data_IF_362157028930
#
_entry.id   IF_362157028930
#
_cell.length_a   1.000
_cell.length_b   1.000
_cell.length_c   1.000
_cell.angle_alpha   90.00
_cell.angle_beta   90.00
_cell.angle_gamma   90.00
#
_symmetry.space_group_name_H-M   'P 1'
#
loop_
_entity.id
_entity.type
_entity.pdbx_description
1 polymer ?
#
# COMPACT_ATOMS: atom_id res chain seq x y z
N UNK A 1 0.74 -12.80 -2.20
CA UNK A 1 0.27 -13.07 -0.95
C UNK A 1 1.95 -13.35 -0.79
N UNK A 2 2.10 -12.75 0.92
CA UNK A 2 3.04 -12.96 1.12
C UNK A 2 3.74 -13.62 1.71
N UNK A 3 5.07 -13.84 1.18
CA UNK A 3 5.95 -15.19 1.35
C UNK A 3 5.69 -15.49 2.34
N UNK A 4 6.75 -15.10 3.47
CA UNK A 4 7.53 -15.66 5.00
C UNK A 4 5.83 -15.50 5.75
N UNK A 5 5.27 -15.03 5.44
CA UNK A 5 3.75 -14.70 6.77
C UNK A 5 2.48 -15.42 6.55
N UNK A 6 2.67 -15.83 4.73
CA UNK A 6 1.73 -16.41 3.99
C UNK A 6 0.10 -15.60 4.56
N UNK A 7 0.04 -14.49 4.35
CA UNK A 7 -0.74 -13.73 4.60
C UNK A 7 -1.14 -13.28 3.48
N UNK A 8 -2.11 -12.83 3.05
CA UNK A 8 -2.81 -12.24 1.29
C UNK A 8 -3.00 -10.51 2.01
N UNK A 9 -3.16 -9.59 1.09
CA UNK A 9 -3.48 -7.95 1.35
C UNK A 9 -5.16 -8.12 1.41
N UNK A 10 -5.30 -7.96 2.92
CA UNK A 10 -6.73 -7.51 3.07
C UNK A 10 -7.14 -5.96 3.43
N UNK A 11 -8.66 -6.08 3.52
CA UNK A 11 -8.97 -4.89 4.12
C UNK A 11 -10.33 -5.02 4.23
N UNK A 12 -10.87 -4.31 5.25
CA UNK A 12 -13.00 -4.08 5.72
C UNK A 12 -13.23 -3.37 6.27
N UNK A 13 -14.39 -3.44 6.92
CA UNK A 13 -15.21 -2.13 7.56
C UNK A 13 -14.83 -1.73 9.22
N UNK A 14 -13.24 -1.62 9.05
CA UNK A 14 -12.59 -1.10 10.48
C UNK A 14 -11.91 -0.13 10.24
N UNK A 15 -11.43 1.11 10.78
CA UNK A 15 -10.96 1.83 10.63
C UNK A 15 -9.72 1.62 11.62
N UNK A 16 -8.64 2.40 11.82
CA UNK A 16 -7.85 2.71 12.71
C UNK A 16 -8.09 3.20 13.94
N UNK A 17 -8.02 2.55 15.57
CA UNK A 17 -8.49 3.35 16.65
C UNK A 17 -7.48 4.89 16.62
N UNK A 18 -6.38 5.08 16.01
CA UNK A 18 -5.27 5.81 15.96
C UNK A 18 -4.70 6.34 14.52
N UNK A 19 -4.23 7.57 14.51
CA UNK A 19 -3.49 8.00 13.28
C UNK A 19 -4.14 8.53 12.51
N UNK A 20 -4.37 8.04 11.22
CA UNK A 20 -5.06 8.66 9.96
C UNK A 20 -7.09 8.49 10.14
N UNK A 21 -7.81 7.86 11.13
CA UNK A 21 -8.77 6.90 11.11
C UNK A 21 -9.18 6.37 10.07
N UNK A 22 -8.39 6.50 9.03
CA UNK A 22 -8.83 5.69 7.67
C UNK A 22 -9.01 4.28 8.03
N UNK A 23 -9.36 3.55 6.99
CA UNK A 23 -10.21 2.35 6.62
C UNK A 23 -8.77 1.11 7.00
N UNK A 24 -8.36 0.40 7.70
CA UNK A 24 -7.35 -0.57 8.24
C UNK A 24 -7.37 -1.30 6.78
N UNK A 25 -5.61 -1.65 6.59
CA UNK A 25 -5.35 -2.66 6.02
C UNK A 25 -4.39 -3.60 6.39
N UNK A 26 -5.09 -4.98 6.37
CA UNK A 26 -4.86 -6.33 7.11
C UNK A 26 -4.25 -7.03 6.00
N UNK A 27 -3.55 -8.29 6.99
CA UNK A 27 -2.67 -9.17 6.13
C UNK A 27 -3.38 -10.43 6.88
N UNK A 28 -4.58 -11.57 6.19
CA UNK A 28 -5.58 -12.47 6.63
C UNK A 28 -4.29 -13.64 5.81
N UNK A 29 -4.47 -14.86 6.59
CA UNK A 29 -3.95 -16.11 6.30
C UNK A 29 -4.86 -16.84 5.11
N UNK A 30 -6.66 -16.52 4.90
CA UNK A 30 -7.61 -17.09 4.25
C UNK A 30 -7.59 -16.78 2.77
N UNK A 31 -7.47 -18.19 2.22
CA UNK A 31 -7.43 -17.77 1.13
C UNK A 31 -8.75 -17.48 -0.03
N UNK A 32 -10.11 -17.69 0.67
CA UNK A 32 -11.16 -17.86 -0.30
C UNK A 32 -12.07 -16.50 0.88
N UNK A 33 -11.42 -15.07 0.97
CA UNK A 33 -12.15 -14.39 1.75
C UNK A 33 -11.94 -13.40 0.28
N UNK A 34 -13.41 -12.59 0.14
CA UNK A 34 -13.51 -11.73 -0.94
C UNK A 34 -12.75 -10.31 -0.42
N UNK A 35 -12.43 -10.01 0.91
CA UNK A 35 -11.98 -8.86 1.24
C UNK A 35 -10.75 -8.86 1.33
N UNK A 36 -9.84 -9.84 0.26
CA UNK A 36 -8.62 -9.97 0.01
C UNK A 36 -8.62 -9.81 -1.61
N UNK A 37 -9.61 -9.53 -2.07
CA UNK A 37 -9.63 -8.92 -3.89
C UNK A 37 -9.67 -7.93 -3.97
N UNK A 38 -8.19 -6.84 -5.19
CA UNK A 38 -8.04 -6.02 -5.14
C UNK A 38 -8.17 -6.22 -6.42
N UNK A 39 -8.58 -4.82 -7.20
CA UNK A 39 -8.78 -4.06 -8.42
C UNK A 39 -7.17 -3.68 -8.88
N UNK A 40 -6.65 -4.39 -9.93
CA UNK A 40 -5.21 -3.37 -9.98
C UNK A 40 -5.72 -2.63 -11.57
N UNK A 41 -5.62 -1.48 -11.43
CA UNK A 41 -4.95 -0.01 -13.06
C UNK A 41 -3.86 0.17 -12.64
N UNK A 42 -3.70 0.45 -13.80
CA UNK A 42 -2.18 0.97 -14.25
C UNK A 42 -2.03 2.05 -14.99
N UNK A 43 -1.16 2.86 -15.12
CA UNK A 43 -0.83 4.58 -15.18
C UNK A 43 0.45 3.93 -15.99
N UNK A 44 0.80 4.29 -16.80
CA UNK A 44 1.82 4.63 -17.82
C UNK A 44 2.54 6.21 -17.35
N UNK A 45 2.70 6.43 -16.38
CA UNK A 45 3.54 7.84 -16.11
C UNK A 45 4.84 7.79 -16.88
N UNK A 46 4.86 8.72 -18.10
CA UNK A 46 6.67 9.02 -18.26
C UNK A 46 6.62 9.95 -17.09
N UNK A 47 7.66 9.84 -16.18
CA UNK A 47 7.97 11.10 -15.93
C UNK A 47 8.13 12.35 -16.45
N UNK A 48 7.55 13.68 -15.90
CA UNK A 48 7.20 14.45 -16.80
C UNK A 48 8.96 15.59 -16.23
N UNK A 49 9.40 15.20 -15.81
CA UNK A 49 9.89 15.88 -14.75
C UNK A 49 11.29 15.05 -14.98
N UNK A 50 12.67 16.37 -15.93
CA UNK A 50 13.66 16.07 -15.06
C UNK A 50 14.34 16.09 -13.94
N UNK A 51 14.83 14.69 -13.60
CA UNK A 51 15.28 14.54 -12.21
C UNK A 51 16.67 15.63 -12.46
N UNK A 52 17.21 16.42 -11.87
CA UNK A 52 18.21 16.88 -11.96
C UNK A 52 19.37 16.43 -12.65
N UNK A 53 20.56 16.93 -13.12
CA UNK A 53 21.60 16.69 -13.58
C UNK A 53 22.34 15.22 -13.26
N UNK A 54 21.96 14.36 -13.97
CA UNK A 54 22.85 13.06 -13.93
C UNK A 54 22.25 11.99 -13.87
N UNK A 55 21.07 11.38 -13.43
CA UNK A 55 19.83 10.31 -13.43
C UNK A 55 18.95 10.39 -14.39
N UNK A 56 19.04 9.92 -15.77
CA UNK A 56 18.26 9.78 -16.74
C UNK A 56 17.30 8.35 -16.71
N UNK A 57 16.23 8.13 -15.95
CA UNK A 57 16.01 6.20 -16.06
C UNK A 57 15.39 6.75 -17.54
N UNK A 58 15.86 5.96 -18.18
CA UNK A 58 15.36 5.28 -19.66
C UNK A 58 14.25 4.38 -19.55
N UNK A 59 13.50 4.57 -18.46
CA UNK A 59 12.68 3.19 -18.46
C UNK A 59 10.84 4.37 -18.36
N UNK A 60 10.21 3.50 -18.99
CA UNK A 60 8.53 3.48 -18.56
C UNK A 60 8.54 3.07 -17.42
N UNK A 61 8.28 4.10 -16.00
CA UNK A 61 7.48 3.85 -15.06
C UNK A 61 6.30 3.33 -14.89
N UNK A 62 6.27 1.86 -15.01
CA UNK A 62 4.74 0.95 -14.12
C UNK A 62 4.34 1.66 -12.90
N UNK A 63 3.45 2.78 -12.74
CA UNK A 63 2.62 3.08 -11.59
C UNK A 63 1.34 2.20 -11.48
N UNK A 64 0.83 1.37 -10.61
CA UNK A 64 -0.44 1.15 -10.28
C UNK A 64 -1.02 1.54 -8.84
N UNK A 65 -2.51 1.33 -9.18
CA UNK A 65 -3.24 1.49 -8.01
C UNK A 65 -4.04 0.18 -7.88
N UNK A 66 -3.83 0.15 -6.46
CA UNK A 66 -4.65 -1.55 -6.00
C UNK A 66 -6.24 -1.30 -5.26
N UNK A 67 -7.63 -0.83 -6.07
CA UNK A 67 -8.43 -0.41 -5.36
C UNK A 67 -9.20 -1.74 -4.72
N UNK A 68 -9.44 -1.65 -3.65
CA UNK A 68 -10.91 -2.53 -2.72
C UNK A 68 -11.71 -2.87 -3.08
N UNK A 69 -12.52 -4.05 -3.57
CA UNK A 69 -13.31 -4.22 -4.30
C UNK A 69 -14.72 -4.18 -3.93
N UNK A 70 -14.77 -4.42 -2.23
CA UNK A 70 -15.83 -4.18 -1.79
C UNK A 70 -16.38 -2.34 -1.38
N UNK A 71 -15.31 -1.86 -1.29
CA UNK A 71 -16.05 -0.16 -1.04
C UNK A 71 -15.15 0.75 -1.93
N UNK A 72 -14.42 0.20 -3.28
CA UNK A 72 -13.89 0.63 -4.29
C UNK A 72 -12.96 1.86 -3.74
N UNK A 73 -12.26 2.15 -2.50
CA UNK A 73 -11.23 2.81 -1.96
C UNK A 73 -9.61 2.15 -2.27
N UNK A 74 -8.68 2.99 -2.26
CA UNK A 74 -7.45 2.58 -3.20
C UNK A 74 -6.51 2.29 -1.72
N UNK A 75 -5.57 1.52 -2.29
CA UNK A 75 -4.13 1.32 -1.43
C UNK A 75 -3.53 2.36 -1.19
N UNK A 76 -3.46 3.21 0.21
CA UNK A 76 -2.63 4.65 0.25
C UNK A 76 -1.80 4.45 1.09
N UNK A 77 -0.87 4.99 0.78
CA UNK A 77 0.29 5.49 1.97
C UNK A 77 0.12 6.85 2.09
N UNK A 78 -0.38 7.25 3.50
CA UNK A 78 -0.54 8.21 3.90
C UNK A 78 0.57 9.30 4.03
N UNK A 79 0.60 10.53 3.34
CA UNK A 79 1.62 11.72 3.49
C UNK A 79 1.57 11.86 4.97
N UNK A 80 1.20 11.56 6.12
CA UNK A 80 1.01 12.35 7.56
C UNK A 80 2.39 11.33 8.02
N UNK A 81 3.54 12.34 8.33
CA UNK A 81 4.47 12.10 9.25
C UNK A 81 3.53 11.80 10.64
N UNK A 82 3.61 10.87 11.42
CA UNK A 82 3.14 10.62 12.61
C UNK A 82 4.37 10.82 13.40
N UNK A 83 4.89 11.55 14.16
CA UNK A 83 5.63 11.22 15.14
C UNK A 83 4.90 10.63 16.18
N UNK A 84 4.88 9.69 16.93
CA UNK A 84 4.76 9.22 18.01
C UNK A 84 2.99 8.96 17.91
N UNK A 85 2.43 7.74 17.93
CA UNK A 85 1.55 7.13 17.67
C UNK A 85 1.29 5.68 17.46
N UNK A 86 1.74 5.04 18.23
CA UNK A 86 1.48 3.36 18.48
C UNK A 86 0.54 3.45 16.96
N UNK A 87 1.67 1.99 16.50
CA UNK A 87 1.48 0.96 15.50
C UNK A 87 0.54 -0.34 16.03
N UNK A 88 -0.89 -0.41 16.17
CA UNK A 88 -1.51 -1.28 16.32
C UNK A 88 -2.11 -1.90 14.91
N UNK A 89 -1.81 -2.94 14.23
CA UNK A 89 -2.04 -4.09 13.40
C UNK A 89 -0.94 -4.17 11.90
N UNK A 90 -0.08 -4.99 12.52
CA UNK A 90 0.19 -5.87 11.33
C UNK A 90 1.28 -7.21 11.76
N UNK A 91 2.02 -6.98 12.79
CA UNK A 91 2.82 -7.96 13.54
C UNK A 91 2.85 -8.05 14.76
N UNK A 92 1.55 -8.68 15.27
CA UNK A 92 1.56 -9.58 16.85
C UNK A 92 2.20 -11.01 16.48
N UNK A 93 3.30 -11.20 16.48
CA UNK A 93 4.04 -11.87 17.02
C UNK A 93 5.58 -11.89 18.00
N UNK A 94 5.93 -11.00 17.87
CA UNK A 94 7.31 -10.70 18.99
C UNK A 94 7.05 -9.24 19.64
N UNK A 95 7.48 -9.46 20.87
CA UNK A 95 7.55 -8.47 21.80
C UNK A 95 8.77 -7.10 21.35
N UNK A 96 8.57 -6.40 20.84
CA UNK A 96 9.39 -5.14 19.87
C UNK A 96 8.97 -3.76 20.30
N UNK A 97 9.43 -3.49 21.12
CA UNK A 97 9.36 -1.75 21.57
C UNK A 97 9.79 -1.25 20.17
N UNK A 98 8.51 -0.17 19.39
CA UNK A 98 9.10 0.21 18.39
C UNK A 98 9.30 1.77 18.83
N UNK A 99 9.87 2.01 19.76
CA UNK A 99 9.93 3.60 19.91
C UNK A 99 11.35 4.28 18.82
N UNK A 100 10.88 5.31 18.55
CA UNK A 100 12.15 5.76 17.20
C UNK A 100 12.23 5.28 15.74
N UNK A 101 10.91 4.31 15.42
CA UNK A 101 11.16 3.83 14.18
C UNK A 101 10.08 4.47 13.31
N UNK A 102 10.20 5.05 12.54
CA UNK A 102 9.11 5.82 11.05
C UNK A 102 8.88 5.02 9.93
N UNK A 103 7.26 4.18 10.32
CA UNK A 103 6.51 3.97 9.38
C UNK A 103 5.44 4.90 9.22
N UNK A 104 5.16 4.72 7.35
CA UNK A 104 4.16 5.15 6.98
C UNK A 104 3.25 4.36 7.27
N UNK A 105 1.64 5.12 7.59
CA UNK A 105 0.76 4.06 7.92
C UNK A 105 0.64 3.70 6.23
N UNK A 106 0.15 2.57 6.20
CA UNK A 106 -1.09 2.29 4.82
C UNK A 106 -2.42 2.01 4.90
N UNK A 107 -3.03 2.44 4.48
CA UNK A 107 -4.67 2.65 4.47
C UNK A 107 -5.39 2.05 3.45
N UNK A 108 -6.18 1.66 3.45
CA UNK A 108 -7.43 2.11 2.28
C UNK A 108 -8.47 2.92 2.59
N UNK A 109 -8.04 4.10 1.71
CA UNK A 109 -8.88 5.53 1.26
C UNK A 109 -9.16 5.95 -0.29
N UNK A 110 -10.03 6.70 0.03
CA UNK A 110 -10.61 7.37 -0.79
C UNK A 110 -11.75 6.69 -1.71
N UNK A 111 -11.50 7.00 -2.90
CA UNK A 111 -12.24 6.46 -4.06
C UNK A 111 -11.53 6.69 -5.40
N UNK A 112 -12.51 6.49 -6.88
CA UNK A 112 -12.32 7.38 -7.76
C UNK A 112 -12.38 8.85 -7.78
N UNK A 113 -13.37 9.25 -7.05
CA UNK A 113 -13.57 11.05 -6.54
C UNK A 113 -12.33 11.47 -5.50
N UNK A 114 -11.53 10.58 -5.00
CA UNK A 114 -11.01 11.41 -4.22
C UNK A 114 -9.33 10.24 -3.91
N UNK A 115 -8.73 10.32 -4.90
CA UNK A 115 -7.68 10.00 -5.81
C UNK A 115 -6.56 10.96 -5.29
N UNK A 116 -5.08 10.11 -4.60
CA UNK A 116 -3.93 11.61 -4.37
C UNK A 116 -3.13 10.77 -4.79
N UNK A 117 -1.68 11.21 -4.51
CA UNK A 117 -0.61 10.57 -4.96
C UNK A 117 -0.12 9.42 -4.31
N UNK A 118 -0.78 9.66 -2.83
CA UNK A 118 -0.60 8.27 -1.72
C UNK A 118 -1.41 6.46 -2.17
N UNK A 119 -1.76 6.88 -3.87
CA UNK A 119 -2.95 5.99 -4.10
C UNK A 119 -1.42 5.19 -5.22
N UNK A 120 -0.39 5.84 -5.41
CA UNK A 120 0.19 5.23 -6.65
C UNK A 120 1.15 4.64 -6.43
N UNK A 121 1.46 3.50 -6.23
CA UNK A 121 2.50 2.43 -5.91
C UNK A 121 3.34 1.68 -7.51
N UNK A 122 4.86 1.84 -7.34
CA UNK A 122 5.67 1.32 -8.14
C UNK A 122 5.06 -0.27 -8.42
N UNK A 123 5.55 -0.83 -9.42
CA UNK A 123 5.15 -2.21 -9.79
C UNK A 123 6.51 -2.97 -10.05
N UNK A 124 7.23 -3.92 -9.12
CA UNK A 124 8.65 -4.00 -8.96
C UNK A 124 8.35 -5.65 -9.87
N UNK A 125 9.18 -6.29 -11.01
CA UNK A 125 8.32 -7.69 -11.11
C UNK A 125 10.15 -8.26 -10.60
N UNK A 126 10.03 -9.53 -9.66
CA UNK A 126 11.61 -10.04 -9.59
C UNK A 126 11.62 -11.12 -10.19
N UNK A 127 12.89 -11.79 -10.67
CA UNK A 127 12.58 -13.03 -11.36
C UNK A 127 13.14 -12.72 -12.68
N UNK A 128 13.60 -13.36 -13.95
CA UNK A 128 13.87 -14.11 -14.89
C UNK A 128 12.47 -14.23 -16.00
N UNK A 129 12.10 -13.41 -16.36
CA UNK A 129 10.66 -13.64 -17.18
C UNK A 129 11.22 -14.67 -17.89
N UNK A 130 10.27 -15.85 -17.93
CA UNK A 130 10.48 -16.43 -19.25
C UNK A 130 9.63 -16.10 -20.54
N UNK A 131 10.20 -15.71 -21.26
CA UNK A 131 9.25 -15.66 -22.28
C UNK A 131 9.09 -17.29 -22.78
#
# INVERSE_FOLDING_TARGET
>A
MHERAKCRLHSHDVPYGSGSGQQSVTGSPDVDDSNSCWVISHENLMPKEKSGPGIIWYGKLTMVKAQFWTIQCNLNHGSYSFYGGMLETMLDRHNISYKGLNFALVSCFGGDDRSDAGDFWRLEIEGSGKT
#
